data_IF_391939299923
#
_entry.id   IF_391939299923
#
_cell.length_a   1.000
_cell.length_b   1.000
_cell.length_c   1.000
_cell.angle_alpha   90.00
_cell.angle_beta   90.00
_cell.angle_gamma   90.00
#
_symmetry.space_group_name_H-M   'P 1'
#
loop_
_entity.id
_entity.type
_entity.pdbx_description
1 polymer ?
#
# COMPACT_ATOMS: atom_id res chain seq x y z
N UNK A 1 -55.38 35.63 69.11
CA UNK A 1 -54.10 36.59 69.29
C UNK A 1 -53.18 36.79 68.77
N UNK A 2 -53.13 38.01 67.78
CA UNK A 2 -52.51 38.53 66.66
C UNK A 2 -51.27 38.10 66.70
N UNK A 3 -50.38 38.23 65.13
CA UNK A 3 -49.42 38.74 64.58
C UNK A 3 -48.54 37.76 63.05
N UNK A 4 -48.53 38.34 62.11
CA UNK A 4 -48.49 39.57 61.59
C UNK A 4 -47.54 38.81 60.43
N UNK A 5 -47.72 40.05 59.45
CA UNK A 5 -47.05 40.69 58.00
C UNK A 5 -45.57 39.68 57.87
N UNK A 6 -45.87 39.47 56.58
CA UNK A 6 -44.70 40.23 55.76
C UNK A 6 -44.73 39.65 53.98
N UNK A 7 -44.63 40.96 53.03
CA UNK A 7 -44.74 40.58 52.11
C UNK A 7 -43.21 40.22 51.42
N UNK A 8 -43.05 39.74 50.17
CA UNK A 8 -41.74 39.09 49.94
C UNK A 8 -41.41 38.62 48.41
N UNK A 9 -41.69 39.18 47.36
CA UNK A 9 -40.95 39.75 46.33
C UNK A 9 -40.50 38.61 44.97
N UNK A 10 -40.57 39.17 44.00
CA UNK A 10 -40.77 38.93 42.61
C UNK A 10 -39.97 38.02 41.84
N UNK A 11 -39.69 36.66 41.68
CA UNK A 11 -38.72 36.05 41.09
C UNK A 11 -38.46 36.49 39.96
N UNK A 12 -37.32 37.02 39.09
CA UNK A 12 -37.27 37.40 38.20
C UNK A 12 -37.24 36.01 37.24
N UNK A 13 -37.95 35.84 36.14
CA UNK A 13 -38.45 35.00 34.66
C UNK A 13 -37.41 35.29 33.60
N UNK A 14 -35.91 34.87 34.00
CA UNK A 14 -35.24 34.87 32.89
C UNK A 14 -35.74 34.63 31.60
N UNK A 15 -35.90 35.67 30.74
CA UNK A 15 -36.40 35.62 29.39
C UNK A 15 -35.27 34.39 28.71
N UNK A 16 -35.63 33.23 27.98
CA UNK A 16 -34.99 32.27 27.23
C UNK A 16 -34.58 33.02 25.79
N UNK A 17 -33.80 33.71 25.89
CA UNK A 17 -33.75 33.98 24.60
C UNK A 17 -33.56 33.02 23.11
N UNK A 18 -34.18 32.77 22.75
CA UNK A 18 -34.46 31.89 21.77
C UNK A 18 -33.30 32.30 20.80
N UNK A 19 -32.31 30.98 20.71
CA UNK A 19 -31.19 30.74 19.78
C UNK A 19 -31.65 30.39 18.75
N UNK A 20 -31.55 31.08 17.44
CA UNK A 20 -32.05 30.74 16.39
C UNK A 20 -31.40 29.43 16.07
N UNK A 21 -32.02 28.45 15.08
CA UNK A 21 -31.33 27.45 14.51
C UNK A 21 -30.71 27.81 13.35
N UNK A 22 -29.12 27.82 13.09
CA UNK A 22 -28.52 28.23 12.60
C UNK A 22 -28.68 26.52 11.46
N UNK A 23 -29.09 26.53 10.25
CA UNK A 23 -29.42 25.36 9.55
C UNK A 23 -28.06 24.85 9.20
N UNK A 24 -27.71 23.77 9.07
CA UNK A 24 -26.49 22.86 8.70
C UNK A 24 -26.69 22.85 7.52
N UNK A 25 -25.67 23.11 6.88
CA UNK A 25 -25.71 23.07 5.14
C UNK A 25 -24.98 21.51 5.37
N UNK A 26 -25.84 20.55 4.34
CA UNK A 26 -25.33 19.25 4.18
C UNK A 26 -24.02 18.79 3.72
N UNK A 27 -23.25 18.48 4.63
CA UNK A 27 -21.83 17.84 4.33
C UNK A 27 -21.59 17.05 3.10
N UNK A 28 -20.93 17.79 2.23
CA UNK A 28 -20.84 17.32 0.87
C UNK A 28 -20.77 15.90 0.95
N UNK A 29 -21.29 14.79 0.15
CA UNK A 29 -21.08 13.50 0.33
C UNK A 29 -19.46 13.63 -0.67
N UNK A 30 -19.00 12.06 -0.30
CA UNK A 30 -17.92 11.76 -0.20
C UNK A 30 -17.62 11.64 -1.40
N UNK A 31 -15.96 12.34 -1.88
CA UNK A 31 -15.24 12.49 -3.27
C UNK A 31 -15.88 11.24 -4.10
N UNK A 32 -16.02 11.70 -4.92
CA UNK A 32 -16.29 10.50 -6.38
C UNK A 32 -14.97 9.87 -6.75
N UNK A 33 -14.55 8.46 -6.46
CA UNK A 33 -13.87 7.93 -6.57
C UNK A 33 -12.93 7.80 -8.03
N UNK A 34 -11.66 7.86 -8.02
CA UNK A 34 -10.83 8.05 -9.14
C UNK A 34 -10.96 7.39 -10.33
N UNK A 35 -10.85 7.95 -11.05
CA UNK A 35 -11.07 6.64 -12.54
C UNK A 35 -9.70 6.12 -12.57
N UNK A 36 -10.11 4.55 -12.96
CA UNK A 36 -9.31 3.77 -13.45
C UNK A 36 -8.49 3.89 -14.69
N UNK A 37 -6.79 3.77 -15.06
CA UNK A 37 -6.38 3.88 -16.08
C UNK A 37 -5.61 2.61 -16.44
N UNK A 38 -5.24 2.74 -17.90
CA UNK A 38 -3.96 1.65 -18.08
C UNK A 38 -3.16 1.26 -17.17
N UNK A 39 -2.57 0.42 -16.97
CA UNK A 39 -1.27 0.21 -16.03
C UNK A 39 0.11 0.84 -16.48
N UNK A 40 0.27 1.84 -15.92
CA UNK A 40 1.42 2.47 -16.04
C UNK A 40 2.57 2.60 -14.77
N UNK A 41 3.57 1.32 -14.12
CA UNK A 41 4.05 1.22 -13.25
C UNK A 41 5.02 2.44 -12.84
N UNK A 42 5.57 3.31 -14.03
CA UNK A 42 6.83 3.96 -13.49
C UNK A 42 6.34 5.18 -12.61
N UNK A 43 5.01 5.89 -12.62
CA UNK A 43 5.19 6.65 -11.35
C UNK A 43 4.73 6.28 -9.69
N UNK A 44 5.10 4.51 -9.95
CA UNK A 44 5.28 3.86 -8.64
C UNK A 44 6.33 3.49 -8.45
N UNK A 45 7.80 4.15 -8.98
CA UNK A 45 9.00 3.83 -9.41
C UNK A 45 9.62 4.61 -8.00
N UNK A 46 9.25 6.07 -7.26
CA UNK A 46 9.55 6.48 -6.08
C UNK A 46 9.03 6.02 -5.13
N UNK A 47 7.62 5.29 -5.06
CA UNK A 47 7.38 4.54 -3.85
C UNK A 47 7.87 3.27 -3.57
N UNK A 48 7.76 2.46 -4.85
CA UNK A 48 8.52 1.01 -4.79
C UNK A 48 10.12 0.53 -4.33
N UNK A 49 10.69 1.67 -5.35
CA UNK A 49 12.21 1.21 -5.25
C UNK A 49 13.15 1.65 -4.32
N UNK A 50 12.54 2.85 -3.38
CA UNK A 50 13.31 3.16 -1.98
C UNK A 50 12.66 2.50 -1.11
N UNK A 51 11.85 1.79 -0.78
CA UNK A 51 10.97 1.26 0.27
C UNK A 51 11.74 0.72 1.24
N UNK A 52 12.69 -0.23 0.74
CA UNK A 52 14.24 -0.91 1.29
C UNK A 52 14.77 -0.13 2.46
N UNK A 53 15.18 1.26 1.75
CA UNK A 53 16.43 2.34 2.42
C UNK A 53 15.52 3.77 2.59
N UNK A 54 14.54 3.97 2.38
CA UNK A 54 13.88 5.26 2.75
C UNK A 54 13.59 5.05 4.31
N UNK A 55 13.91 4.38 5.24
CA UNK A 55 13.83 4.13 6.48
C UNK A 55 14.81 2.89 6.88
N UNK A 56 15.46 3.92 7.81
CA UNK A 56 16.91 3.02 8.13
C UNK A 56 16.90 1.65 9.32
N UNK A 57 15.84 1.75 9.48
CA UNK A 57 15.22 0.03 10.29
C UNK A 57 14.27 -0.93 9.24
N UNK A 58 14.73 -0.61 7.75
CA UNK A 58 13.68 -1.18 6.82
C UNK A 58 12.13 -1.12 7.11
N UNK A 59 11.69 -0.50 7.78
CA UNK A 59 10.19 -1.02 8.19
C UNK A 59 8.93 -0.61 7.33
N UNK A 60 9.77 0.22 6.34
CA UNK A 60 8.81 0.62 4.80
C UNK A 60 9.12 -0.51 3.72
N UNK A 61 10.45 -1.50 3.86
CA UNK A 61 10.10 -3.03 3.05
C UNK A 61 8.97 -3.53 2.67
N UNK A 62 8.97 -3.52 1.33
CA UNK A 62 7.56 -4.47 0.88
C UNK A 62 6.83 -5.25 1.37
N UNK A 63 5.80 -5.90 1.57
CA UNK A 63 5.98 -7.06 1.33
C UNK A 63 4.84 -7.86 0.29
N UNK A 64 5.64 -8.75 0.10
CA UNK A 64 5.10 -9.97 -1.20
C UNK A 64 4.19 -10.98 -0.54
N UNK A 65 2.98 -11.25 -0.84
CA UNK A 65 2.19 -12.22 -0.60
C UNK A 65 2.50 -13.13 -1.99
N UNK A 66 2.13 -14.44 -1.57
CA UNK A 66 1.89 -15.69 -2.43
C UNK A 66 1.02 -16.57 -2.17
N UNK A 67 0.95 -17.60 -2.55
CA UNK A 67 -0.62 -18.86 -2.09
C UNK A 67 0.15 -20.41 -2.65
N UNK A 68 -0.10 -21.40 -2.39
CA UNK A 68 0.73 -22.38 -2.35
C UNK A 68 -0.56 -23.49 -2.11
N UNK A 69 -0.87 -24.44 -2.61
CA UNK A 69 -1.80 -25.67 -2.05
C UNK A 69 -3.28 -25.09 -1.09
N UNK A 70 -3.57 -24.07 -1.64
CA UNK A 70 -4.73 -22.75 -0.88
C UNK A 70 -4.11 -22.41 0.41
N UNK A 71 -3.09 -21.90 0.71
CA UNK A 71 -2.18 -22.08 1.94
C UNK A 71 -1.66 -20.65 1.62
N UNK A 72 -1.88 -19.53 2.04
CA UNK A 72 -0.89 -18.11 1.76
C UNK A 72 0.34 -18.18 2.24
N UNK A 73 1.42 -17.58 1.92
CA UNK A 73 2.80 -16.95 2.42
C UNK A 73 2.83 -15.22 2.32
N UNK A 74 3.52 -14.51 3.50
CA UNK A 74 3.72 -13.26 3.01
C UNK A 74 5.58 -13.31 3.12
N UNK A 75 6.23 -12.51 3.07
CA UNK A 75 7.68 -12.61 2.69
C UNK A 75 7.79 -10.94 2.31
N UNK A 76 8.93 -10.03 3.36
CA UNK A 76 9.39 -8.94 3.37
C UNK A 76 10.47 -9.03 2.34
N UNK A 77 10.48 -7.99 1.09
CA UNK A 77 10.72 -8.10 -0.20
C UNK A 77 11.44 -6.32 -0.54
N UNK A 78 12.91 -6.44 -0.20
CA UNK A 78 13.94 -5.37 -0.36
C UNK A 78 14.39 -5.16 -1.27
N UNK A 79 14.70 -6.41 -2.21
CA UNK A 79 15.05 -6.27 -3.78
C UNK A 79 13.27 -5.30 -4.78
N UNK A 80 12.80 -5.11 -4.38
CA UNK A 80 11.56 -5.07 -4.94
C UNK A 80 11.73 -3.75 -5.51
N UNK A 81 11.28 -3.68 -7.24
CA UNK A 81 11.49 -2.87 -7.59
C UNK A 81 10.40 -2.48 -8.67
N UNK A 82 9.76 -1.55 -9.33
CA UNK A 82 9.54 -0.73 -10.66
C UNK A 82 10.19 -1.40 -11.67
N UNK A 83 10.00 -3.08 -12.69
CA UNK A 83 11.31 -2.68 -13.56
C UNK A 83 10.79 -2.06 -14.72
N UNK A 84 9.88 -2.24 -15.46
CA UNK A 84 9.19 -1.54 -16.72
C UNK A 84 8.04 -0.87 -16.32
N UNK A 85 7.23 -0.26 -17.38
CA UNK A 85 5.91 0.31 -16.98
C UNK A 85 4.53 -1.00 -16.85
N UNK A 86 4.81 -1.99 -17.25
CA UNK A 86 3.83 -3.46 -16.84
C UNK A 86 4.65 -4.42 -15.58
N UNK A 87 5.81 -4.21 -15.39
CA UNK A 87 6.24 -5.11 -14.26
C UNK A 87 7.01 -4.96 -13.24
N UNK A 88 6.55 -5.51 -11.60
CA UNK A 88 7.59 -5.36 -10.98
C UNK A 88 8.84 -6.63 -11.18
N UNK A 89 9.60 -6.11 -10.05
CA UNK A 89 10.71 -7.11 -10.28
C UNK A 89 11.08 -7.62 -8.42
N UNK A 90 11.80 -8.63 -8.30
CA UNK A 90 12.39 -8.60 -7.06
C UNK A 90 13.60 -9.89 -7.53
N UNK A 91 15.15 -9.65 -6.88
CA UNK A 91 16.01 -10.82 -6.34
C UNK A 91 15.24 -11.73 -5.23
N UNK A 92 15.21 -13.15 -5.56
CA UNK A 92 14.80 -13.59 -5.02
C UNK A 92 16.38 -14.79 -4.25
N UNK A 93 16.81 -14.89 -3.21
CA UNK A 93 17.93 -14.93 -2.67
C UNK A 93 17.47 -16.17 -2.11
N UNK A 94 16.27 -16.43 -1.08
CA UNK A 94 16.20 -17.18 -0.20
C UNK A 94 15.95 -18.94 -0.69
N UNK A 95 15.07 -18.44 -2.30
CA UNK A 95 14.82 -19.78 -2.72
C UNK A 95 13.64 -21.01 -1.69
N UNK A 96 12.84 -19.94 -0.71
CA UNK A 96 11.89 -20.93 0.14
C UNK A 96 10.30 -21.05 -0.40
N UNK A 97 9.60 -20.86 0.66
CA UNK A 97 8.08 -20.80 0.89
C UNK A 97 7.91 -20.16 -0.68
N UNK A 98 7.96 -18.86 -0.45
CA UNK A 98 7.63 -17.71 -1.71
C UNK A 98 8.05 -18.37 -3.17
N UNK A 99 8.91 -18.82 -3.45
CA UNK A 99 9.71 -19.49 -4.75
C UNK A 99 9.01 -20.95 -5.00
N UNK A 100 9.05 -21.66 -4.17
CA UNK A 100 8.36 -23.54 -4.33
C UNK A 100 6.42 -22.57 -4.56
N UNK A 101 6.05 -21.47 -4.19
CA UNK A 101 4.50 -21.55 -4.13
C UNK A 101 4.36 -20.77 -6.03
N UNK A 102 5.39 -19.90 -6.00
CA UNK A 102 5.48 -19.25 -7.70
C UNK A 102 5.41 -20.97 -8.96
N UNK A 103 6.09 -21.90 -8.18
CA UNK A 103 6.25 -22.81 -9.15
C UNK A 103 5.00 -23.91 -9.23
N UNK A 104 3.63 -23.50 -8.11
CA UNK A 104 2.47 -23.78 -8.53
C UNK A 104 1.24 -23.03 -8.71
N UNK A 105 1.24 -21.73 -8.11
CA UNK A 105 0.51 -20.61 -8.35
C UNK A 105 1.50 -19.48 -8.89
N UNK A 106 1.11 -18.77 -9.90
CA UNK A 106 1.91 -17.91 -10.21
C UNK A 106 1.27 -16.28 -9.93
N UNK A 107 -0.15 -16.50 -8.95
CA UNK A 107 -0.53 -15.11 -8.72
C UNK A 107 0.07 -14.60 -7.17
N UNK A 108 0.37 -13.59 -7.58
CA UNK A 108 0.81 -12.27 -6.41
C UNK A 108 0.38 -11.41 -5.92
N UNK A 109 0.19 -10.73 -4.68
CA UNK A 109 0.35 -9.46 -4.86
C UNK A 109 1.45 -8.90 -4.14
N UNK A 110 2.04 -7.50 -4.19
CA UNK A 110 2.69 -6.75 -3.76
C UNK A 110 1.97 -5.78 -2.34
N UNK A 111 2.60 -5.32 -1.63
CA UNK A 111 1.77 -4.00 -0.72
C UNK A 111 3.44 -3.52 -0.23
N UNK A 112 3.06 -2.06 -0.86
CA UNK A 112 4.26 -0.89 0.07
C UNK A 112 3.69 0.01 0.86
N UNK A 113 3.92 0.54 1.81
CA UNK A 113 4.01 1.61 1.85
C UNK A 113 5.07 2.90 2.67
N UNK A 114 5.06 3.74 1.95
CA UNK A 114 6.47 4.47 2.09
C UNK A 114 5.91 5.91 2.11
N UNK A 115 5.44 6.21 3.31
CA UNK A 115 5.39 7.53 3.65
C UNK A 115 5.87 8.75 3.38
N UNK A 116 7.48 8.60 3.31
CA UNK A 116 8.38 9.58 3.20
C UNK A 116 8.43 10.09 1.33
N UNK A 117 7.69 9.44 0.66
CA UNK A 117 7.65 9.36 -0.55
C UNK A 117 5.37 9.53 -1.02
N UNK A 118 5.19 8.78 -0.59
CA UNK A 118 3.84 8.97 -0.99
C UNK A 118 3.14 8.00 1.03
N UNK A 119 2.26 9.13 0.99
CA UNK A 119 1.17 8.57 2.19
C UNK A 119 0.05 7.36 1.72
N UNK A 120 0.29 7.28 0.33
CA UNK A 120 -0.73 6.40 0.17
C UNK A 120 -0.45 4.89 0.34
N UNK A 121 -1.42 3.90 0.81
CA UNK A 121 -0.84 2.26 0.56
C UNK A 121 -1.33 2.05 -0.85
N UNK A 122 -0.22 0.86 -1.20
CA UNK A 122 -0.26 0.94 -3.19
C UNK A 122 -0.19 -0.45 -2.73
N UNK A 123 -1.17 -1.19 -3.45
CA UNK A 123 -1.18 -2.75 -3.57
C UNK A 123 -1.36 -3.12 -5.02
N UNK A 124 -0.57 -4.16 -5.29
CA UNK A 124 -0.41 -4.34 -7.04
C UNK A 124 -0.36 -6.14 -7.07
N UNK A 125 -1.22 -6.64 -7.90
CA UNK A 125 -2.04 -7.74 -8.07
C UNK A 125 -1.55 -8.14 -9.82
N UNK A 126 -0.75 -9.35 -9.43
CA UNK A 126 -0.49 -9.44 -11.43
C UNK A 126 0.18 -11.32 -11.41
N UNK A 127 0.66 -11.59 -11.93
CA UNK A 127 1.22 -13.12 -12.86
C UNK A 127 3.38 -13.26 -12.64
N UNK A 128 3.36 -13.93 -11.70
CA UNK A 128 4.90 -13.49 -11.43
C UNK A 128 5.55 -14.80 -12.64
N UNK A 129 6.60 -14.58 -13.39
CA UNK A 129 7.62 -16.01 -13.62
C UNK A 129 9.40 -15.56 -13.42
N UNK A 130 9.53 -16.42 -12.66
CA UNK A 130 10.97 -16.79 -12.46
C UNK A 130 12.23 -17.02 -13.87
N UNK A 131 13.19 -16.25 -13.30
CA UNK A 131 14.23 -16.14 -14.42
C UNK A 131 15.80 -16.35 -13.71
N UNK A 132 15.74 -17.80 -14.02
CA UNK A 132 16.97 -18.14 -13.32
C UNK A 132 18.53 -18.10 -14.00
N UNK A 133 18.52 -18.20 -15.12
CA UNK A 133 19.57 -17.60 -16.13
C UNK A 133 19.25 -16.50 -17.30
N UNK A 134 20.34 -16.08 -17.51
CA UNK A 134 20.41 -14.77 -19.14
C UNK A 134 20.42 -13.85 -18.68
N UNK A 135 20.52 -12.79 -19.81
CA UNK A 135 20.53 -11.71 -20.07
C UNK A 135 19.53 -10.66 -18.99
N UNK A 136 18.54 -11.01 -19.21
CA UNK A 136 17.03 -10.77 -18.34
C UNK A 136 17.06 -10.64 -16.68
N UNK A 137 17.99 -12.39 -15.69
CA UNK A 137 18.02 -12.05 -14.89
C UNK A 137 19.16 -10.83 -14.31
N UNK A 138 20.04 -11.21 -14.96
CA UNK A 138 21.47 -10.03 -15.53
C UNK A 138 21.11 -8.82 -14.70
N UNK A 139 19.90 -8.53 -15.75
CA UNK A 139 19.85 -6.81 -16.04
C UNK A 139 18.69 -6.58 -14.29
N UNK A 140 17.93 -7.61 -14.05
CA UNK A 140 17.50 -7.60 -12.62
C UNK A 140 18.37 -7.45 -12.00
N UNK A 141 20.11 -8.14 -11.87
CA UNK A 141 20.45 -7.92 -10.65
C UNK A 141 20.70 -6.74 -10.15
N UNK A 142 21.58 -6.14 -11.83
CA UNK A 142 22.43 -4.75 -12.00
C UNK A 142 21.96 -3.99 -10.80
N UNK A 143 20.16 -3.73 -11.03
CA UNK A 143 18.99 -3.17 -10.54
C UNK A 143 19.00 -3.30 -9.34
N UNK A 144 19.39 -4.52 -8.19
CA UNK A 144 19.52 -4.63 -7.19
C UNK A 144 20.14 -3.48 -5.69
N UNK A 145 19.67 -3.33 -5.37
CA UNK A 145 19.69 -2.04 -4.53
C UNK A 145 21.41 -2.66 -3.32
N UNK A 146 22.44 -1.88 -3.12
CA UNK A 146 23.61 -2.53 -2.89
C UNK A 146 24.18 -3.37 -1.34
N UNK A 147 22.54 -2.69 -0.47
CA UNK A 147 22.53 -3.75 0.88
C UNK A 147 21.96 -5.00 0.65
N UNK A 148 21.09 -5.17 -0.61
CA UNK A 148 20.53 -6.76 -0.93
C UNK A 148 21.91 -7.16 -1.55
N UNK A 149 22.60 -6.48 -2.10
CA UNK A 149 23.43 -7.20 -3.06
C UNK A 149 25.02 -7.99 -2.01
N UNK A 150 24.72 -7.66 -0.73
CA UNK A 150 25.82 -7.78 0.35
C UNK A 150 25.17 -8.71 0.97
N UNK A 151 23.80 -9.12 0.48
CA UNK A 151 23.06 -10.52 1.14
C UNK A 151 23.32 -11.57 0.14
N UNK A 152 24.11 -11.04 -0.75
CA UNK A 152 24.18 -12.47 -1.96
C UNK A 152 25.09 -12.32 -2.68
N UNK A 153 26.35 -12.31 -2.07
CA UNK A 153 27.18 -11.68 -2.56
C UNK A 153 28.22 -12.84 -3.64
N UNK A 154 27.72 -13.76 -3.71
CA UNK A 154 27.84 -15.18 -4.95
C UNK A 154 26.76 -15.16 -6.02
N UNK A 155 25.91 -14.04 -6.06
CA UNK A 155 24.95 -14.09 -6.80
C UNK A 155 24.39 -15.33 -7.11
N UNK A 156 23.47 -15.74 -6.03
CA UNK A 156 23.13 -17.46 -6.36
C UNK A 156 21.58 -17.34 -6.46
N UNK A 157 20.98 -16.28 -6.29
CA UNK A 157 19.52 -16.10 -6.27
C UNK A 157 18.92 -15.75 -8.03
N UNK A 158 17.36 -15.77 -8.69
CA UNK A 158 17.12 -15.75 -9.41
C UNK A 158 16.23 -14.35 -9.29
N UNK A 159 15.88 -13.94 -10.52
CA UNK A 159 15.17 -13.31 -10.37
C UNK A 159 13.64 -13.54 -10.92
N UNK A 160 13.01 -12.25 -10.55
CA UNK A 160 11.33 -12.87 -10.58
C UNK A 160 10.74 -11.32 -10.62
N UNK A 161 9.58 -11.98 -11.71
CA UNK A 161 8.92 -10.86 -12.47
C UNK A 161 7.85 -10.41 -13.02
N UNK A 162 6.90 -9.57 -12.49
CA UNK A 162 5.49 -10.06 -12.45
C UNK A 162 4.99 -9.24 -13.04
N UNK A 163 4.28 -8.95 -13.84
CA UNK A 163 3.09 -8.97 -14.76
C UNK A 163 2.05 -8.08 -13.87
N UNK A 164 1.92 -6.54 -13.93
CA UNK A 164 1.02 -6.50 -13.14
C UNK A 164 -0.26 -6.25 -13.75
N UNK A 165 -1.43 -6.74 -13.27
CA UNK A 165 -2.89 -6.35 -13.91
C UNK A 165 -3.90 -5.65 -13.59
N UNK A 166 -3.58 -5.31 -11.92
CA UNK A 166 -4.29 -4.46 -11.05
C UNK A 166 -3.19 -3.93 -10.43
N UNK A 167 -3.96 -2.56 -10.10
CA UNK A 167 -3.23 -1.77 -9.19
C UNK A 167 -4.16 -1.32 -8.09
N UNK A 168 -4.02 -1.11 -6.65
CA UNK A 168 -4.88 -0.52 -5.77
C UNK A 168 -4.53 0.73 -4.93
N UNK A 169 -4.79 1.85 -4.83
CA UNK A 169 -4.38 2.70 -3.50
C UNK A 169 -5.86 2.96 -2.53
N UNK A 170 -5.53 2.59 -1.20
CA UNK A 170 -6.70 2.60 -0.40
C UNK A 170 -7.53 1.62 -0.84
N UNK A 171 -8.42 1.83 -0.57
CA UNK A 171 -10.00 0.79 -0.88
C UNK A 171 -10.16 0.94 -2.63
N UNK A 172 -9.58 1.84 -3.41
CA UNK A 172 -10.08 2.09 -5.23
C UNK A 172 -9.03 1.35 -5.68
N UNK A 173 -9.34 0.75 -6.66
CA UNK A 173 -8.86 0.16 -8.05
C UNK A 173 -8.11 1.55 -8.83
N UNK A 174 -7.04 1.65 -9.14
CA UNK A 174 -6.60 3.41 -10.12
C UNK A 174 -5.74 2.91 -11.15
N UNK A 175 -5.47 1.50 -11.32
CA UNK A 175 -4.91 1.16 -12.55
C UNK A 175 -6.02 -0.67 -12.95
N UNK A 176 -5.79 -0.81 -14.05
CA UNK A 176 -6.12 -2.09 -14.49
C UNK A 176 -5.78 -2.12 -15.95
N UNK A 177 -5.45 -3.72 -16.48
CA UNK A 177 -4.92 -4.29 -17.22
C UNK A 177 -6.42 -4.45 -17.66
N UNK A 178 -6.98 -4.30 -19.23
CA UNK A 178 -7.82 -4.55 -20.69
C UNK A 178 -7.84 -5.97 -20.23
N UNK A 179 -8.78 -6.89 -20.35
CA UNK A 179 -8.60 -8.48 -20.12
C UNK A 179 -8.94 -8.55 -22.03
#
# INVERSE_FOLDING_TARGET
>A
MSAGCRCGERGPQRERDSVGAMASTPAAGPPPPPPVTDIDLIQFAAIVNTARIDNEQGLTTALVATAGDGEPDLSLRGSLMVWDKDHLAWWERAKRETLANLGKNRRVAAFVRNPARDRRTIRFYGEARVVDDGPERDAVWERVLPIEKDMDKERKGVAVIVRIDRVRAGIFDIQRRDR
#
